data_IF_188957014969
#
_entry.id   IF_188957014969
#
_cell.length_a   1.000
_cell.length_b   1.000
_cell.length_c   1.000
_cell.angle_alpha   90.00
_cell.angle_beta   90.00
_cell.angle_gamma   90.00
#
_symmetry.space_group_name_H-M   'P 1'
#
loop_
_entity.id
_entity.type
_entity.pdbx_description
1 polymer ?
#
# COMPACT_ATOMS: atom_id res chain seq x y z
N UNK A 1 12.31 22.47 2.29
CA UNK A 1 11.29 22.46 3.54
C UNK A 1 10.04 22.39 3.02
N UNK A 2 9.87 23.70 2.27
CA UNK A 2 8.23 23.72 1.27
C UNK A 2 8.39 22.77 0.35
N UNK A 3 8.68 21.97 -0.02
CA UNK A 3 8.89 20.67 -0.96
C UNK A 3 8.32 19.41 -0.37
N UNK A 4 8.78 19.23 1.13
CA UNK A 4 8.94 18.02 2.02
C UNK A 4 7.26 18.36 2.72
N UNK A 5 6.79 19.59 3.21
CA UNK A 5 5.48 19.69 3.70
C UNK A 5 4.62 19.26 2.36
N UNK A 6 5.16 20.16 1.03
CA UNK A 6 3.88 19.48 0.01
C UNK A 6 3.63 18.37 -0.12
N UNK A 7 4.63 17.53 -0.19
CA UNK A 7 4.89 16.05 -0.53
C UNK A 7 3.77 15.58 0.88
N UNK A 8 4.06 16.07 2.39
CA UNK A 8 3.25 15.54 3.27
C UNK A 8 1.87 15.63 3.11
N UNK A 9 1.70 16.71 3.11
CA UNK A 9 0.21 17.47 2.85
C UNK A 9 -0.60 16.85 1.54
N UNK A 10 0.00 16.94 0.36
CA UNK A 10 -0.45 16.42 -0.64
C UNK A 10 -0.42 15.02 -1.28
N UNK A 11 0.70 14.70 -1.18
CA UNK A 11 0.96 13.27 -1.73
C UNK A 11 0.62 11.97 -0.58
N UNK A 12 1.33 12.19 0.96
CA UNK A 12 1.38 11.10 1.83
C UNK A 12 -0.48 11.14 2.37
N UNK A 13 -0.77 12.36 2.81
CA UNK A 13 -2.32 12.42 3.30
C UNK A 13 -3.49 12.37 2.20
N UNK A 14 -3.17 12.72 0.84
CA UNK A 14 -3.80 13.19 0.16
C UNK A 14 -3.92 11.82 -0.77
N UNK A 15 -2.92 11.39 -0.72
CA UNK A 15 -3.09 10.22 -2.09
C UNK A 15 -2.44 8.71 -1.20
N UNK A 16 -1.81 8.49 -0.37
CA UNK A 16 -1.46 7.46 0.48
C UNK A 16 -2.55 6.95 1.40
N UNK A 17 -2.72 8.08 2.44
CA UNK A 17 -3.53 7.73 3.56
C UNK A 17 -5.77 8.01 3.24
N UNK A 18 -5.41 7.97 1.94
CA UNK A 18 -7.01 8.66 1.28
C UNK A 18 -7.81 7.93 0.28
N UNK A 19 -6.94 7.98 -0.74
CA UNK A 19 -7.29 7.70 -2.53
C UNK A 19 -6.32 6.34 -2.50
N UNK A 20 -5.05 5.99 -2.17
CA UNK A 20 -4.61 4.71 -1.90
C UNK A 20 -5.68 3.78 -1.50
N UNK A 21 -6.06 4.00 -0.35
CA UNK A 21 -7.01 2.78 0.51
C UNK A 21 -8.21 2.56 -0.19
N UNK A 22 -9.22 3.77 -1.05
CA UNK A 22 -10.51 3.48 -1.43
C UNK A 22 -9.83 2.43 -2.79
N UNK A 23 -8.59 2.77 -3.54
CA UNK A 23 -8.47 1.85 -4.65
C UNK A 23 -8.69 0.32 -4.39
N UNK A 24 -8.11 0.00 -3.36
CA UNK A 24 -7.97 -1.24 -2.24
C UNK A 24 -9.15 -1.41 -1.86
N UNK A 25 -10.20 -1.12 -1.59
CA UNK A 25 -11.23 -1.57 -0.55
C UNK A 25 -12.00 -1.34 -2.00
N UNK A 26 -12.16 -1.17 -3.32
CA UNK A 26 -13.09 -1.46 -4.48
C UNK A 26 -12.55 -2.70 -5.22
N UNK A 27 -10.89 -2.97 -5.07
CA UNK A 27 -10.43 -3.90 -5.97
C UNK A 27 -10.22 -5.68 -4.66
N UNK A 28 -10.19 -5.52 -3.39
CA UNK A 28 -10.02 -6.71 -2.63
C UNK A 28 -11.27 -7.65 -2.71
N UNK A 29 -12.39 -7.06 -2.23
CA UNK A 29 -13.60 -7.68 -2.42
C UNK A 29 -13.83 -8.20 -3.72
N UNK A 30 -13.32 -8.09 -4.82
CA UNK A 30 -13.68 -8.21 -6.28
C UNK A 30 -12.90 -9.73 -6.54
N UNK A 31 -11.75 -9.30 -5.89
CA UNK A 31 -10.14 -10.04 -6.27
C UNK A 31 -10.99 -11.92 -5.06
N UNK A 32 -11.39 -11.01 -3.99
CA UNK A 32 -11.55 -12.72 -3.10
C UNK A 32 -12.88 -13.16 -3.32
N UNK A 33 -14.18 -12.44 -3.90
CA UNK A 33 -15.15 -12.90 -4.35
C UNK A 33 -15.02 -13.85 -5.66
N UNK A 34 -13.87 -13.33 -6.68
CA UNK A 34 -13.63 -14.05 -8.37
C UNK A 34 -12.52 -15.56 -7.95
N UNK A 35 -11.57 -15.18 -6.78
CA UNK A 35 -10.90 -16.10 -6.00
C UNK A 35 -12.03 -17.36 -5.30
N UNK A 36 -13.09 -17.61 -5.03
CA UNK A 36 -13.67 -18.33 -4.33
C UNK A 36 -14.61 -19.18 -5.09
N UNK A 37 -14.79 -18.32 -6.65
CA UNK A 37 -16.11 -18.38 -7.26
C UNK A 37 -14.58 -19.36 -8.66
N UNK A 38 -13.33 -18.91 -8.50
CA UNK A 38 -12.74 -20.23 -9.19
C UNK A 38 -12.40 -21.53 -8.83
N UNK A 39 -12.38 -21.39 -7.38
CA UNK A 39 -12.30 -22.72 -6.49
C UNK A 39 -13.53 -23.84 -6.42
N UNK A 40 -14.38 -22.84 -6.59
CA UNK A 40 -15.80 -23.69 -7.07
C UNK A 40 -16.50 -24.10 -8.09
N UNK A 41 -15.67 -23.89 -9.43
CA UNK A 41 -16.34 -23.54 -10.92
C UNK A 41 -15.53 -25.54 -11.70
N UNK A 42 -16.93 -26.05 -11.86
CA UNK A 42 -16.88 -27.29 -12.30
C UNK A 42 -16.81 -27.49 -13.91
N UNK A 43 -17.18 -26.10 -14.46
CA UNK A 43 -16.88 -25.91 -15.87
C UNK A 43 -15.81 -25.11 -16.21
N UNK A 44 -14.97 -26.00 -17.53
CA UNK A 44 -13.70 -25.68 -17.77
C UNK A 44 -14.07 -24.08 -18.85
N UNK A 45 -14.72 -23.91 -19.91
CA UNK A 45 -14.84 -22.50 -20.57
C UNK A 45 -15.18 -21.74 -19.50
N UNK A 46 -15.87 -21.72 -18.14
CA UNK A 46 -16.19 -20.78 -17.08
C UNK A 46 -14.76 -20.60 -16.71
N UNK A 47 -14.71 -21.05 -16.39
CA UNK A 47 -13.13 -21.40 -15.27
C UNK A 47 -11.82 -20.14 -16.30
N UNK A 48 -11.87 -20.46 -17.81
CA UNK A 48 -10.90 -19.69 -18.25
C UNK A 48 -11.06 -18.14 -17.86
N UNK A 49 -12.14 -17.83 -18.70
CA UNK A 49 -12.43 -16.59 -18.31
C UNK A 49 -12.39 -15.91 -16.90
N UNK A 50 -12.66 -16.32 -15.81
CA UNK A 50 -12.28 -16.14 -14.11
C UNK A 50 -11.07 -16.22 -14.52
N UNK A 51 -10.19 -17.36 -14.55
CA UNK A 51 -8.60 -16.71 -14.70
C UNK A 51 -8.10 -15.70 -15.07
N UNK A 52 -9.01 -15.12 -16.14
CA UNK A 52 -8.55 -14.14 -17.18
C UNK A 52 -8.99 -12.91 -16.06
N UNK A 53 -10.11 -12.69 -15.93
CA UNK A 53 -10.59 -11.87 -14.70
C UNK A 53 -9.48 -11.43 -13.67
N UNK A 54 -8.81 -12.56 -13.23
CA UNK A 54 -8.43 -13.00 -11.68
C UNK A 54 -6.64 -12.12 -12.19
N UNK A 55 -6.50 -12.34 -12.85
CA UNK A 55 -4.93 -11.97 -13.51
C UNK A 55 -4.94 -10.64 -13.52
N UNK A 56 -6.25 -9.88 -14.94
CA UNK A 56 -6.12 -8.93 -14.78
C UNK A 56 -6.49 -7.79 -13.39
N UNK A 57 -7.21 -8.91 -12.45
CA UNK A 57 -7.14 -7.98 -11.09
C UNK A 57 -5.98 -7.75 -10.20
N UNK A 58 -5.24 -8.75 -10.27
CA UNK A 58 -3.69 -8.86 -10.01
C UNK A 58 -2.75 -8.32 -10.36
N UNK A 59 -3.11 -7.57 -11.96
CA UNK A 59 -2.33 -6.49 -12.57
C UNK A 59 -2.70 -5.39 -11.75
N UNK A 60 -4.28 -5.59 -12.12
CA UNK A 60 -4.53 -3.71 -10.83
C UNK A 60 -4.15 -3.87 -9.39
N UNK A 61 -3.40 -4.86 -9.00
CA UNK A 61 -2.73 -4.55 -7.17
C UNK A 61 -1.98 -4.72 -7.51
N UNK A 62 -1.01 -5.13 -8.31
CA UNK A 62 0.64 -4.77 -8.88
C UNK A 62 0.71 -3.20 -9.45
N UNK A 63 -0.31 -2.38 -10.07
CA UNK A 63 -0.13 -0.94 -10.15
C UNK A 63 -0.22 -0.22 -8.90
N UNK A 64 -1.52 -0.76 -8.13
CA UNK A 64 -1.38 0.14 -7.10
C UNK A 64 0.05 -0.24 -6.10
N UNK A 65 0.72 -1.15 -6.48
CA UNK A 65 1.72 -1.37 -5.41
C UNK A 65 2.81 -0.78 -5.85
N UNK A 66 2.95 -0.69 -7.02
CA UNK A 66 4.04 0.28 -7.77
C UNK A 66 3.58 1.60 -7.51
N UNK A 67 2.50 2.18 -7.19
CA UNK A 67 1.88 3.79 -7.30
C UNK A 67 2.51 3.84 -5.01
N UNK A 68 2.58 3.26 -4.97
CA UNK A 68 2.48 3.14 -3.04
C UNK A 68 4.30 3.07 -3.58
N UNK A 69 5.04 2.17 -3.72
CA UNK A 69 6.83 2.51 -4.31
C UNK A 69 6.98 3.60 -4.20
N UNK A 70 6.38 4.11 -5.55
CA UNK A 70 6.49 5.27 -5.95
C UNK A 70 6.47 6.48 -5.22
N UNK A 71 5.53 6.70 -3.94
CA UNK A 71 5.46 7.54 -3.21
C UNK A 71 6.60 7.47 -2.16
N UNK A 72 6.88 6.30 -1.94
CA UNK A 72 7.92 5.92 -0.95
C UNK A 72 9.28 6.54 -1.28
N UNK A 73 9.93 6.33 -2.82
CA UNK A 73 11.02 6.66 -3.77
C UNK A 73 10.96 8.71 -3.58
N UNK A 74 9.84 8.86 -4.26
CA UNK A 74 9.34 9.95 -3.79
C UNK A 74 10.00 11.17 -2.65
N UNK A 75 9.37 10.45 -1.78
CA UNK A 75 9.71 10.91 -0.20
C UNK A 75 11.26 10.25 0.55
N UNK A 76 11.97 9.19 -0.04
CA UNK A 76 13.12 9.03 -0.02
C UNK A 76 14.16 10.31 -0.27
N UNK A 77 13.62 10.39 -1.69
CA UNK A 77 14.58 11.74 -2.56
C UNK A 77 14.37 12.77 -1.88
N UNK A 78 13.10 13.50 -1.25
CA UNK A 78 12.91 14.49 -1.07
C UNK A 78 13.65 14.81 0.04
N UNK A 79 13.55 14.02 1.42
CA UNK A 79 14.08 14.14 2.49
C UNK A 79 15.40 13.64 2.66
N UNK A 80 15.88 12.94 1.97
CA UNK A 80 17.48 12.78 2.05
C UNK A 80 18.35 13.77 1.05
N UNK A 81 17.52 14.67 0.35
CA UNK A 81 18.27 15.65 -0.11
C UNK A 81 18.13 16.85 0.65
N UNK A 82 16.61 16.70 1.65
CA UNK A 82 16.52 18.02 2.31
C UNK A 82 17.14 18.32 4.04
N UNK A 83 17.44 17.18 4.27
CA UNK A 83 18.35 16.98 5.80
C UNK A 83 19.87 16.42 5.91
N UNK A 84 20.73 16.94 5.67
CA UNK A 84 21.74 16.23 5.75
C UNK A 84 23.06 16.32 6.86
N UNK A 85 22.38 16.84 8.50
CA UNK A 85 22.62 16.27 9.41
C UNK A 85 22.14 15.54 9.99
N UNK A 86 23.16 14.34 10.68
CA UNK A 86 22.13 13.06 11.69
C UNK A 86 21.62 13.46 12.97
N UNK A 87 21.62 14.56 13.31
CA UNK A 87 20.67 15.06 14.41
C UNK A 87 19.40 15.50 14.53
N UNK A 88 19.17 16.35 13.01
CA UNK A 88 18.03 16.31 13.09
C UNK A 88 16.73 15.49 13.08
N UNK A 89 15.92 16.56 14.24
CA UNK A 89 14.73 15.44 14.71
C UNK A 89 13.68 15.29 13.54
N UNK A 90 13.36 16.12 12.31
CA UNK A 90 12.89 15.63 11.25
C UNK A 90 13.47 14.90 10.80
N UNK A 91 14.80 14.46 10.36
CA UNK A 91 15.08 13.50 9.31
C UNK A 91 14.81 12.48 10.27
N UNK A 92 14.39 11.88 11.75
CA UNK A 92 14.78 10.53 12.30
C UNK A 92 13.38 10.44 12.28
N UNK A 93 12.28 11.60 12.81
CA UNK A 93 11.15 11.11 12.70
C UNK A 93 10.67 10.38 11.17
N UNK A 94 11.13 11.28 10.20
CA UNK A 94 10.65 10.54 9.06
C UNK A 94 11.30 9.21 8.37
N UNK A 95 13.00 9.06 8.89
CA UNK A 95 13.71 7.76 9.08
C UNK A 95 12.27 6.68 9.44
N UNK A 96 11.88 6.67 10.64
CA UNK A 96 10.66 6.75 11.00
C UNK A 96 9.80 5.72 10.48
N UNK A 97 9.07 6.80 10.32
CA UNK A 97 7.79 6.88 8.80
C UNK A 97 8.26 5.86 7.82
N UNK A 98 8.83 5.98 6.92
CA UNK A 98 9.69 5.70 5.35
C UNK A 98 9.86 3.81 6.25
N UNK A 99 10.85 3.79 7.17
CA UNK A 99 10.64 1.99 7.76
C UNK A 99 9.15 1.57 7.81
N UNK A 100 8.72 2.12 8.47
CA UNK A 100 7.14 1.60 8.79
C UNK A 100 5.99 1.43 7.44
N UNK A 101 6.60 2.55 6.43
CA UNK A 101 6.21 2.61 5.04
C UNK A 101 5.94 1.03 3.85
N UNK A 102 8.24 1.50 4.34
CA UNK A 102 8.76 -0.53 3.72
C UNK A 102 7.66 -1.57 4.05
N UNK A 103 7.88 -1.41 5.52
CA UNK A 103 7.29 -2.75 6.54
C UNK A 103 5.41 -3.22 5.75
N UNK A 104 4.86 -2.30 5.54
CA UNK A 104 3.53 -2.22 5.48
C UNK A 104 3.51 -2.64 3.84
N UNK A 105 4.57 -2.19 2.65
CA UNK A 105 4.64 -2.59 1.06
C UNK A 105 5.49 -3.78 1.12
N UNK A 106 6.29 -4.20 2.04
CA UNK A 106 7.10 -5.74 2.15
C UNK A 106 5.54 -6.86 2.30
N UNK A 107 4.84 -6.13 3.30
CA UNK A 107 3.88 -7.28 4.20
C UNK A 107 2.46 -7.40 2.99
N UNK A 108 2.53 -6.37 2.13
CA UNK A 108 1.23 -6.52 1.30
C UNK A 108 1.82 -6.98 -0.03
N UNK A 109 3.09 -7.04 -0.70
CA UNK A 109 3.88 -7.63 -1.59
C UNK A 109 3.73 -9.04 -1.22
N UNK A 110 3.99 -9.43 0.10
CA UNK A 110 4.15 -10.93 0.29
C UNK A 110 2.29 -11.94 0.22
N UNK A 111 1.37 -10.99 1.25
CA UNK A 111 0.28 -11.24 0.59
C UNK A 111 -0.31 -11.52 -0.22
N UNK A 112 -0.34 -10.60 -1.74
CA UNK A 112 -0.36 -10.44 -2.65
C UNK A 112 0.37 -12.03 -3.82
N UNK A 113 1.62 -11.94 -3.58
CA UNK A 113 2.79 -12.92 -3.96
C UNK A 113 1.63 -14.70 -3.34
N UNK A 114 1.57 -14.57 -2.35
CA UNK A 114 1.15 -15.41 -1.97
C UNK A 114 -0.18 -16.07 -2.52
N UNK A 115 -1.06 -14.74 -2.28
CA UNK A 115 -2.64 -14.92 -2.82
C UNK A 115 -2.47 -15.43 -4.22
N UNK A 116 -1.57 -15.10 -5.26
CA UNK A 116 -1.67 -15.09 -6.64
C UNK A 116 -1.11 -16.99 -6.81
N UNK A 117 0.13 -17.15 -5.81
CA UNK A 117 0.68 -18.52 -5.65
C UNK A 117 -0.41 -19.58 -5.48
N UNK A 118 -1.28 -19.19 -4.43
CA UNK A 118 -2.42 -19.79 -3.81
C UNK A 118 -3.90 -19.91 -4.39
N UNK A 119 -3.69 -19.47 -5.69
CA UNK A 119 -5.08 -18.92 -5.90
C UNK A 119 -6.05 -20.17 -5.95
N UNK A 120 -5.61 -21.21 -6.29
CA UNK A 120 -6.70 -22.49 -6.35
C UNK A 120 -7.41 -23.14 -4.95
N UNK A 121 -6.41 -23.03 -4.05
CA UNK A 121 -6.17 -23.61 -2.93
C UNK A 121 -6.38 -22.56 -1.02
N UNK A 122 -6.10 -21.01 -1.56
CA UNK A 122 -6.33 -20.16 -0.57
C UNK A 122 -8.20 -20.70 0.13
N UNK A 123 -7.47 -20.74 1.30
CA UNK A 123 -8.98 -20.80 2.36
C UNK A 123 -9.68 -19.03 2.48
N UNK A 124 -10.87 -19.27 2.09
CA UNK A 124 -11.70 -17.93 2.42
C UNK A 124 -11.59 -17.31 3.65
N UNK A 125 -11.00 -17.29 4.96
CA UNK A 125 -10.66 -17.08 6.23
C UNK A 125 -9.43 -16.40 5.52
N UNK A 126 -8.26 -16.97 4.83
CA UNK A 126 -6.44 -16.23 4.90
C UNK A 126 -7.44 -15.00 4.15
N UNK A 127 -8.42 -15.42 2.79
CA UNK A 127 -8.89 -14.14 2.13
C UNK A 127 -9.10 -13.08 2.67
N UNK A 128 -10.19 -13.24 3.96
CA UNK A 128 -10.57 -12.09 4.63
C UNK A 128 -9.43 -11.69 5.47
N UNK A 129 -8.19 -11.91 6.26
CA UNK A 129 -7.40 -11.60 7.02
C UNK A 129 -6.43 -11.02 5.25
N UNK A 130 -6.12 -10.66 4.35
CA UNK A 130 -5.34 -10.45 3.21
C UNK A 130 -6.48 -9.51 3.27
N UNK A 131 -7.51 -9.31 2.78
CA UNK A 131 -8.48 -8.10 2.20
C UNK A 131 -8.45 -7.23 3.57
N UNK A 132 -8.75 -7.56 4.77
CA UNK A 132 -8.38 -6.40 5.79
C UNK A 132 -6.89 -5.85 6.20
N UNK A 133 -5.62 -7.39 5.83
CA UNK A 133 -4.55 -6.26 6.16
C UNK A 133 -3.98 -5.83 5.32
N UNK A 134 -3.93 -5.99 3.52
CA UNK A 134 -3.75 -5.10 2.58
C UNK A 134 -4.36 -3.59 2.70
N UNK A 135 -5.69 -3.22 3.35
CA UNK A 135 -6.71 -1.99 3.46
C UNK A 135 -5.53 -1.23 4.79
N UNK A 136 -5.44 -1.83 6.08
CA UNK A 136 -5.50 -0.88 6.74
C UNK A 136 -4.19 -0.48 6.94
N UNK A 137 -3.34 0.73 6.83
CA UNK A 137 -2.07 1.12 7.28
C UNK A 137 -1.85 1.17 8.75
N UNK A 138 -1.43 0.08 9.31
CA UNK A 138 -1.38 -0.26 10.99
C UNK A 138 -0.26 0.64 11.37
N UNK A 139 0.89 0.93 10.47
CA UNK A 139 2.06 1.66 11.17
C UNK A 139 2.16 3.03 10.35
N UNK A 140 1.14 3.39 9.61
CA UNK A 140 0.75 4.80 9.09
C UNK A 140 0.05 5.65 9.18
N UNK A 141 0.14 6.78 10.28
CA UNK A 141 -1.62 6.90 10.48
C UNK A 141 -1.09 8.78 10.25
N UNK A 142 -2.50 9.25 9.92
CA UNK A 142 -2.68 10.55 9.78
C UNK A 142 -1.63 11.33 11.03
N UNK A 143 -2.14 11.22 12.11
CA UNK A 143 -1.41 11.82 13.30
C UNK A 143 -0.03 12.10 13.33
N UNK A 144 0.58 10.83 12.59
CA UNK A 144 2.15 10.80 12.92
C UNK A 144 2.84 11.42 11.52
N UNK A 145 1.65 11.56 10.53
CA UNK A 145 2.27 12.31 9.45
C UNK A 145 1.84 13.89 9.77
N UNK A 146 0.92 14.74 10.53
CA UNK A 146 0.95 15.80 10.84
C UNK A 146 1.77 16.26 11.86
N UNK A 147 2.45 15.45 12.44
CA UNK A 147 3.27 15.38 14.01
C UNK A 147 5.10 15.80 12.92
N UNK A 148 5.42 15.27 11.52
CA UNK A 148 6.43 15.05 10.97
C UNK A 148 6.04 16.31 10.11
N UNK A 149 4.99 16.79 9.47
CA UNK A 149 4.64 18.06 9.16
C UNK A 149 5.03 19.30 10.10
N UNK A 150 4.20 19.65 11.58
CA UNK A 150 4.23 20.49 12.19
C UNK A 150 5.89 20.41 12.89
N UNK A 151 6.75 19.15 12.66
CA UNK A 151 8.30 19.64 12.96
C UNK A 151 8.79 20.77 11.91
N UNK A 152 8.29 19.92 10.66
CA UNK A 152 9.30 21.06 9.34
C UNK A 152 8.57 22.60 9.68
N UNK A 153 7.22 22.55 9.81
CA UNK A 153 7.07 23.86 9.86
C UNK A 153 7.31 25.00 10.93
N UNK A 154 8.02 23.85 12.37
CA UNK A 154 8.45 24.68 13.43
C UNK A 154 10.22 25.07 13.34
N UNK A 155 10.70 24.05 12.47
CA UNK A 155 12.28 24.16 11.97
C UNK A 155 12.58 25.07 10.99
N UNK A 156 11.38 25.79 10.22
CA UNK A 156 11.22 26.72 9.03
C UNK A 156 11.06 28.17 9.43
#
# INVERSE_FOLDING_TARGET
MQEALGYLEGTVQGKYLELLPSRWAALLPRMAKRTQRLQTLAHIAAQFTLERELEEDFELATQLLVMEHELYREGVSIFHAAFTTADDPVRRTWELLARDVLAELTSKEMMLAHWKAAVSTIPSDTLRVYSYALLVHARVSKARVQNLAELIAAGA
#
